data_IF_700392327406
#
_entry.id   IF_700392327406
#
_cell.length_a   1.000
_cell.length_b   1.000
_cell.length_c   1.000
_cell.angle_alpha   90.00
_cell.angle_beta   90.00
_cell.angle_gamma   90.00
#
_symmetry.space_group_name_H-M   'P 1'
#
loop_
_entity.id
_entity.type
_entity.pdbx_description
1 polymer ?
#
# COMPACT_ATOMS: atom_id res chain seq x y z
N UNK A 1 -13.79 -6.86 -22.04
CA UNK A 1 -13.27 -6.78 -20.86
C UNK A 1 -11.38 -6.21 -21.18
N UNK A 2 -11.29 -5.40 -20.87
CA UNK A 2 -9.97 -4.59 -21.37
C UNK A 2 -8.70 -5.72 -20.64
N UNK A 3 -7.44 -6.12 -21.28
CA UNK A 3 -6.37 -7.03 -20.99
C UNK A 3 -5.92 -5.91 -20.15
N UNK A 4 -5.14 -6.22 -18.80
CA UNK A 4 -4.62 -5.66 -18.06
C UNK A 4 -3.27 -6.11 -17.24
N UNK A 5 -2.18 -5.72 -16.76
CA UNK A 5 -1.43 -6.84 -15.86
C UNK A 5 -2.10 -6.40 -14.76
N UNK A 6 -1.41 -7.59 -14.05
CA UNK A 6 -1.13 -7.64 -12.10
C UNK A 6 -1.60 -6.29 -11.61
N UNK A 7 -0.51 -5.64 -12.19
CA UNK A 7 -0.09 -4.55 -11.34
C UNK A 7 -1.41 -3.29 -11.61
N UNK A 8 -1.74 -3.13 -12.86
CA UNK A 8 -2.62 -2.36 -13.28
C UNK A 8 -4.15 -2.62 -12.91
N UNK A 9 -4.48 -3.76 -12.31
CA UNK A 9 -5.01 -4.70 -11.64
C UNK A 9 -5.91 -3.65 -10.14
N UNK A 10 -4.89 -3.96 -9.62
CA UNK A 10 -4.49 -3.66 -8.27
C UNK A 10 -4.70 -1.98 -8.19
N UNK A 11 -4.27 -1.04 -8.86
CA UNK A 11 -4.50 0.53 -9.03
C UNK A 11 -5.79 0.73 -9.38
N UNK A 12 -6.56 -0.11 -10.71
CA UNK A 12 -7.92 0.09 -10.86
C UNK A 12 -8.52 0.04 -10.00
N UNK A 13 -8.49 -1.14 -9.25
CA UNK A 13 -9.40 -1.54 -7.84
C UNK A 13 -9.13 -0.61 -6.85
N UNK A 14 -8.20 0.26 -6.37
CA UNK A 14 -8.08 1.26 -5.91
C UNK A 14 -8.49 2.43 -5.95
N UNK A 15 -8.81 3.25 -7.25
CA UNK A 15 -9.28 4.17 -7.64
C UNK A 15 -11.14 4.11 -7.78
N UNK A 16 -11.37 2.65 -8.16
CA UNK A 16 -12.73 2.06 -7.40
C UNK A 16 -12.99 1.97 -6.52
N UNK A 17 -12.23 2.04 -5.40
CA UNK A 17 -12.73 2.02 -3.88
C UNK A 17 -12.56 3.35 -3.64
N UNK A 18 -11.99 4.41 -4.38
CA UNK A 18 -11.76 5.73 -3.69
C UNK A 18 -10.64 6.08 -3.27
N UNK A 19 -9.83 5.37 -2.93
CA UNK A 19 -8.28 5.44 -2.85
C UNK A 19 -7.89 6.33 -3.58
N UNK A 20 -7.24 7.47 -2.98
CA UNK A 20 -6.14 8.58 -3.86
C UNK A 20 -4.91 8.47 -3.15
N UNK A 21 -4.77 7.88 -2.00
CA UNK A 21 -3.47 8.09 -1.48
C UNK A 21 -2.79 7.13 -0.84
N UNK A 22 -1.52 6.66 -1.58
CA UNK A 22 -0.61 5.54 -0.29
C UNK A 22 0.47 5.74 0.22
N UNK A 23 1.00 4.97 1.11
CA UNK A 23 1.88 5.01 1.41
C UNK A 23 2.84 3.55 1.21
N UNK A 24 3.83 4.18 1.08
CA UNK A 24 5.00 3.17 0.91
C UNK A 24 6.46 3.43 0.64
N UNK A 25 7.55 2.01 0.70
CA UNK A 25 8.90 2.14 0.41
C UNK A 25 8.79 0.87 -0.84
N UNK A 26 9.80 1.37 -1.96
CA UNK A 26 9.85 0.42 -2.48
C UNK A 26 10.84 -0.83 -2.86
N UNK A 27 10.91 -2.13 -3.28
CA UNK A 27 11.76 -3.16 -3.42
C UNK A 27 11.49 -3.90 -4.54
N UNK A 28 12.02 -4.90 -4.67
CA UNK A 28 12.15 -5.85 -5.70
C UNK A 28 11.10 -6.50 -6.39
N UNK A 29 10.43 -6.74 -5.36
CA UNK A 29 9.36 -7.92 -5.58
C UNK A 29 8.34 -6.63 -5.98
N UNK A 30 8.03 -5.68 -5.55
CA UNK A 30 6.91 -4.70 -5.42
C UNK A 30 7.02 -3.72 -6.64
N UNK A 31 7.77 -3.58 -7.56
CA UNK A 31 8.48 -2.51 -8.79
C UNK A 31 7.36 -2.69 -9.52
N UNK A 32 6.76 -3.68 -9.84
CA UNK A 32 5.49 -3.95 -11.26
C UNK A 32 4.44 -2.70 -10.57
N UNK A 33 4.21 -2.83 -9.42
CA UNK A 33 2.96 -1.97 -8.55
C UNK A 33 3.45 -0.85 -8.94
N UNK A 34 4.86 -0.55 -8.81
CA UNK A 34 5.36 1.24 -8.47
C UNK A 34 5.56 1.31 -9.68
N UNK A 35 5.59 0.85 -10.69
CA UNK A 35 5.53 1.32 -12.43
C UNK A 35 4.09 1.52 -12.67
N UNK A 36 3.29 0.60 -12.34
CA UNK A 36 2.07 1.08 -12.47
C UNK A 36 1.23 2.60 -11.67
N UNK A 37 1.97 2.10 -10.52
CA UNK A 37 1.55 3.82 -9.77
C UNK A 37 1.99 5.18 -10.05
N UNK A 38 3.47 4.95 -10.80
CA UNK A 38 4.21 6.12 -11.54
C UNK A 38 3.15 6.37 -12.48
N UNK A 39 2.78 5.87 -13.41
CA UNK A 39 1.36 6.39 -14.68
C UNK A 39 0.32 6.67 -14.35
N UNK A 40 -0.67 6.72 -12.72
CA UNK A 40 -1.48 6.71 -12.52
C UNK A 40 -1.11 8.32 -11.19
N UNK A 41 -2.36 9.15 -12.00
CA UNK A 41 -1.88 10.57 -11.69
C UNK A 41 -3.20 10.67 -10.31
N UNK A 42 -4.04 9.72 -10.68
CA UNK A 42 -5.59 9.54 -9.64
C UNK A 42 -5.01 9.44 -8.09
N UNK A 43 -4.05 8.40 -8.04
CA UNK A 43 -3.31 8.00 -6.90
C UNK A 43 -2.02 8.52 -6.54
N UNK A 44 -1.90 9.14 -5.52
CA UNK A 44 -0.48 9.47 -5.05
C UNK A 44 0.46 8.54 -3.98
N UNK A 45 1.62 8.66 -4.33
CA UNK A 45 2.41 7.68 -3.58
C UNK A 45 2.78 8.69 -2.21
N UNK A 46 2.63 8.21 -1.28
CA UNK A 46 4.01 9.30 -0.66
C UNK A 46 4.86 8.26 0.17
N UNK A 47 6.60 8.31 -0.66
CA UNK A 47 6.97 7.49 -0.01
C UNK A 47 7.62 7.81 1.61
N UNK A 48 7.96 6.72 2.00
CA UNK A 48 8.86 6.62 3.47
C UNK A 48 10.00 5.93 2.87
N UNK A 49 10.82 6.14 4.58
CA UNK A 49 12.02 5.88 4.68
C UNK A 49 11.84 4.07 5.05
N UNK A 50 10.78 3.62 6.00
CA UNK A 50 11.09 2.60 6.67
C UNK A 50 9.57 2.13 6.07
N UNK A 51 9.38 1.33 6.25
CA UNK A 51 7.78 0.15 5.85
C UNK A 51 7.29 0.47 7.13
N UNK A 52 7.84 0.48 8.28
CA UNK A 52 7.20 0.89 9.54
C UNK A 52 6.45 2.23 9.84
N UNK A 53 7.53 2.86 8.80
CA UNK A 53 6.88 4.38 9.12
C UNK A 53 5.11 4.02 7.72
N UNK A 54 5.44 3.13 7.09
CA UNK A 54 4.33 3.23 6.11
C UNK A 54 2.57 2.96 6.43
N UNK A 55 2.91 1.69 7.44
CA UNK A 55 2.04 1.66 8.00
C UNK A 55 1.21 2.67 9.50
N UNK A 56 2.43 3.13 10.10
CA UNK A 56 1.70 4.23 10.88
C UNK A 56 0.65 5.39 10.06
N UNK A 57 1.53 5.23 9.05
CA UNK A 57 1.25 6.78 7.99
C UNK A 57 -0.37 6.47 7.62
N UNK A 58 -0.33 4.94 7.37
CA UNK A 58 -1.93 4.61 6.60
C UNK A 58 -2.81 4.44 8.07
N UNK A 59 -2.33 4.06 9.05
CA UNK A 59 -2.98 3.89 10.53
C UNK A 59 -3.86 5.80 10.56
N UNK A 60 -3.11 6.69 10.29
CA UNK A 60 -3.16 7.95 10.94
C UNK A 60 -3.80 8.24 10.03
N UNK A 61 -3.59 8.01 8.59
CA UNK A 61 -4.79 8.52 7.72
C UNK A 61 -6.03 8.07 8.08
N UNK A 62 -6.29 7.06 8.18
CA UNK A 62 -7.19 6.39 8.50
C UNK A 62 -8.26 7.09 9.12
N UNK A 63 -7.41 7.14 10.95
CA UNK A 63 -7.81 8.19 11.62
C UNK A 63 -8.55 9.30 11.43
N UNK A 64 -7.97 9.97 10.21
CA UNK A 64 -7.82 11.36 10.65
C UNK A 64 -9.58 11.17 9.42
N UNK A 65 -9.10 10.81 8.49
CA UNK A 65 -9.41 11.07 7.22
C UNK A 65 -11.11 10.10 7.21
N UNK A 66 -11.18 9.32 8.05
CA UNK A 66 -12.32 8.35 8.22
C UNK A 66 -12.21 7.36 6.70
N UNK A 67 -11.17 7.16 6.31
CA UNK A 67 -10.97 6.22 4.60
C UNK A 67 -10.14 5.42 5.37
N UNK A 68 -10.11 3.97 4.11
CA UNK A 68 -9.30 2.95 4.19
C UNK A 68 -7.74 3.86 3.54
N UNK A 69 -6.92 3.14 5.46
CA UNK A 69 -5.63 3.57 4.88
C UNK A 69 -5.02 2.58 3.97
N UNK A 70 -4.07 2.64 2.93
CA UNK A 70 -3.17 1.82 2.43
C UNK A 70 -1.87 1.82 1.90
N UNK A 71 -0.68 0.97 2.74
CA UNK A 71 0.13 0.99 2.33
C UNK A 71 0.76 -0.38 1.74
N UNK A 72 2.41 -0.26 1.14
CA UNK A 72 2.76 -1.18 0.00
C UNK A 72 3.99 -0.86 0.56
N UNK A 73 4.58 -2.68 0.69
CA UNK A 73 6.16 -2.87 1.04
C UNK A 73 6.94 -4.29 -0.23
N UNK A 74 7.53 -4.40 0.08
CA UNK A 74 8.36 -5.63 -1.05
C UNK A 74 7.90 -6.48 0.13
N UNK A 75 8.67 -7.62 -0.78
CA UNK A 75 8.41 -9.49 0.36
C UNK A 75 9.42 -9.23 1.37
N UNK A 76 9.36 -10.27 2.35
CA UNK A 76 10.35 -10.63 2.77
C UNK A 76 10.67 -9.48 4.32
N UNK A 77 11.20 -8.77 4.45
CA UNK A 77 11.93 -7.84 5.48
C UNK A 77 10.92 -6.53 5.42
N UNK A 78 10.66 -6.24 3.94
CA UNK A 78 9.58 -5.09 3.74
C UNK A 78 8.34 -5.67 4.55
N UNK A 79 8.08 -6.70 4.20
CA UNK A 79 6.30 -7.14 4.57
C UNK A 79 6.60 -7.36 6.17
N UNK A 80 7.71 -8.14 6.58
CA UNK A 80 7.96 -8.11 8.26
C UNK A 80 7.83 -6.91 8.83
N UNK A 81 8.37 -6.27 7.96
CA UNK A 81 8.51 -4.68 8.87
C UNK A 81 6.98 -3.76 9.09
N UNK A 82 5.99 -4.28 8.58
CA UNK A 82 4.69 -3.78 8.32
C UNK A 82 4.33 -3.92 10.11
N UNK A 83 4.67 -4.99 10.49
CA UNK A 83 3.99 -6.02 11.65
C UNK A 83 3.47 -4.83 12.86
N UNK A 84 4.34 -3.47 13.12
CA UNK A 84 4.26 -3.12 14.34
C UNK A 84 2.73 -1.79 13.81
N UNK A 85 3.02 -1.59 13.29
CA UNK A 85 1.69 -0.67 12.30
C UNK A 85 0.51 -1.42 12.29
N UNK A 86 0.43 -2.52 11.21
CA UNK A 86 -0.83 -3.08 11.42
C UNK A 86 -0.72 -3.29 13.03
N UNK A 87 -0.47 -4.37 14.29
CA UNK A 87 -0.95 -4.85 15.29
C UNK A 87 -1.68 -3.40 16.19
N UNK A 88 -0.75 -2.13 15.60
CA UNK A 88 -1.49 -0.91 16.36
C UNK A 88 -2.70 -0.71 15.91
N UNK A 89 -3.20 -0.76 14.29
CA UNK A 89 -4.46 -0.73 13.62
C UNK A 89 -5.46 -1.67 14.04
N UNK A 90 -4.86 -2.57 14.12
CA UNK A 90 -5.74 -4.27 14.60
C UNK A 90 -5.89 -3.86 16.06
N UNK A 91 -5.67 -3.25 17.37
CA UNK A 91 -6.06 -3.26 18.41
C UNK A 91 -6.90 -2.08 18.44
N UNK A 92 -7.13 -0.75 17.61
CA UNK A 92 -8.34 0.02 17.52
C UNK A 92 -9.11 -0.16 16.64
N UNK A 93 -8.90 -1.33 15.74
CA UNK A 93 -10.28 -1.35 14.41
C UNK A 93 -9.76 -0.37 13.76
N UNK A 94 -8.56 0.16 13.61
CA UNK A 94 -8.49 0.76 12.11
C UNK A 94 -8.37 0.64 10.69
N UNK A 95 -9.14 0.88 9.99
CA UNK A 95 -9.34 -0.10 8.73
C UNK A 95 -7.88 0.56 7.81
N UNK A 96 -7.17 -0.46 7.33
CA UNK A 96 -6.31 -0.42 6.46
C UNK A 96 -6.11 -1.54 5.69
N UNK A 97 -5.40 -1.36 4.59
CA UNK A 97 -4.84 -2.64 3.61
C UNK A 97 -3.23 -2.00 3.21
N UNK A 98 -2.74 -3.59 3.56
CA UNK A 98 -1.25 -3.23 3.13
C UNK A 98 -1.06 -4.77 2.15
N UNK A 99 -0.47 -4.13 0.90
CA UNK A 99 -0.33 -4.46 0.26
C UNK A 99 1.14 -5.31 0.44
N UNK A 100 1.47 -6.52 -0.37
CA UNK A 100 2.89 -6.80 -0.04
C UNK A 100 3.13 -7.70 -1.35
N UNK A 101 4.69 -7.24 -1.73
CA UNK A 101 5.38 -8.37 -3.15
C UNK A 101 5.37 -9.48 -2.78
N UNK A 102 5.06 -10.59 -3.76
CA UNK A 102 5.67 -11.90 -3.23
C UNK A 102 6.97 -12.73 -4.24
N UNK A 103 7.77 -13.13 -3.49
CA UNK A 103 9.12 -14.06 -4.43
C UNK A 103 8.06 -15.29 -4.91
N UNK A 104 8.92 -15.33 -6.67
CA UNK A 104 8.59 -16.44 -7.15
C UNK A 104 8.97 -18.06 -6.21
N UNK A 105 7.62 -18.81 -6.29
CA UNK A 105 7.87 -19.87 -6.11
C UNK A 105 9.04 -21.14 -6.43
#
# INVERSE_FOLDING_TARGET
>A
MEKMTGAMAVIQCLMEQGVDTVFGYPGGMILPLYDALYDCKEVKEILVTHEQNAAHAADGYARASGKVGVCIATSGPGATNLVTGIATAFMDSIPIVAITGQVDT
#
